data_IF_544546295022
#
_entry.id   IF_544546295022
#
_cell.length_a   1.000
_cell.length_b   1.000
_cell.length_c   1.000
_cell.angle_alpha   90.00
_cell.angle_beta   90.00
_cell.angle_gamma   90.00
#
_symmetry.space_group_name_H-M   'P 1'
#
loop_
_entity.id
_entity.type
_entity.pdbx_description
1 polymer ?
#
# COMPACT_ATOMS: atom_id res chain seq x y z
N UNK A 1 81.95 -39.78 34.78
CA UNK A 1 81.01 -40.52 34.53
C UNK A 1 79.68 -39.11 34.28
N UNK A 2 78.85 -39.02 33.24
CA UNK A 2 77.97 -37.57 32.85
C UNK A 2 76.31 -38.44 33.92
N UNK A 3 76.07 -37.19 34.20
CA UNK A 3 74.95 -36.81 34.66
C UNK A 3 74.17 -35.79 34.28
N UNK A 4 73.51 -35.84 32.49
CA UNK A 4 72.68 -34.87 31.53
C UNK A 4 71.18 -34.70 32.60
N UNK A 5 71.05 -33.52 33.43
CA UNK A 5 69.77 -33.40 33.90
C UNK A 5 68.87 -32.46 32.43
N UNK A 6 67.73 -33.25 31.88
CA UNK A 6 66.96 -32.72 31.14
C UNK A 6 65.89 -31.80 31.39
N UNK A 7 66.06 -30.70 30.91
CA UNK A 7 65.23 -29.48 31.09
C UNK A 7 63.85 -29.91 29.95
N UNK A 8 62.78 -30.15 29.89
CA UNK A 8 61.65 -29.97 29.23
C UNK A 8 61.20 -28.47 29.45
N UNK A 9 61.39 -27.76 28.11
CA UNK A 9 60.57 -26.58 27.87
C UNK A 9 59.29 -27.08 27.31
N UNK A 10 57.86 -26.37 28.11
CA UNK A 10 56.75 -26.63 27.24
C UNK A 10 56.47 -24.78 26.88
N UNK A 11 56.03 -25.44 25.33
CA UNK A 11 55.85 -24.11 24.79
C UNK A 11 54.06 -24.61 24.85
N UNK A 12 53.71 -23.25 25.52
CA UNK A 12 52.48 -23.15 25.47
C UNK A 12 51.85 -22.07 24.47
N UNK A 13 51.24 -22.91 23.11
CA UNK A 13 50.49 -21.97 22.23
C UNK A 13 49.36 -21.00 22.76
N UNK A 14 49.92 -19.92 22.39
CA UNK A 14 48.64 -18.64 22.51
C UNK A 14 47.78 -18.88 21.37
N UNK A 15 46.49 -19.48 21.23
CA UNK A 15 45.42 -19.10 20.17
C UNK A 15 45.04 -17.99 20.09
N UNK A 16 45.42 -16.79 19.77
CA UNK A 16 44.44 -15.63 19.52
C UNK A 16 43.80 -15.65 18.39
N UNK A 17 42.01 -16.41 18.71
CA UNK A 17 41.26 -15.97 18.14
C UNK A 17 41.14 -14.48 17.23
N UNK A 18 41.11 -13.95 16.50
CA UNK A 18 40.24 -13.17 15.91
C UNK A 18 39.41 -12.48 16.17
N UNK A 19 38.52 -11.67 17.15
CA UNK A 19 37.56 -11.70 17.30
C UNK A 19 37.07 -10.64 16.47
N UNK A 20 35.73 -11.45 15.63
CA UNK A 20 34.74 -10.40 14.45
C UNK A 20 33.83 -9.58 15.02
N UNK A 21 34.60 -8.25 15.07
CA UNK A 21 33.54 -7.31 15.40
C UNK A 21 31.97 -7.18 14.35
N UNK A 22 31.54 -8.57 14.18
CA UNK A 22 30.17 -7.61 13.62
C UNK A 22 29.60 -6.76 13.91
N UNK A 23 29.82 -5.33 13.13
CA UNK A 23 28.99 -4.22 13.32
C UNK A 23 27.32 -4.75 12.62
N UNK A 24 26.94 -5.41 13.35
CA UNK A 24 25.30 -4.84 13.34
C UNK A 24 24.97 -3.56 13.13
N UNK A 25 24.56 -3.62 11.47
CA UNK A 25 24.14 -2.15 11.18
C UNK A 25 22.48 -2.33 11.54
N UNK A 26 21.99 -1.98 12.98
CA UNK A 26 20.73 -2.05 13.28
C UNK A 26 20.07 -1.08 12.72
N UNK A 27 19.61 -1.20 11.55
CA UNK A 27 18.40 -0.57 10.66
C UNK A 27 17.08 -0.45 11.43
N UNK A 28 17.25 0.85 12.26
CA UNK A 28 16.20 1.15 13.19
C UNK A 28 14.91 1.11 12.61
N UNK A 29 13.97 -0.12 12.94
CA UNK A 29 12.83 0.20 12.34
C UNK A 29 11.93 1.64 12.69
N UNK A 30 11.10 2.29 11.61
CA UNK A 30 10.85 3.61 11.50
C UNK A 30 9.45 3.42 11.69
N UNK A 31 8.47 3.88 12.53
CA UNK A 31 7.33 3.65 12.54
C UNK A 31 6.41 5.70 12.35
N UNK A 32 5.41 5.36 11.43
CA UNK A 32 4.70 6.38 10.85
C UNK A 32 3.29 6.59 11.59
N UNK A 33 2.84 7.31 11.35
CA UNK A 33 1.23 7.24 11.86
C UNK A 33 0.86 8.15 10.63
N UNK A 34 -0.40 7.46 9.65
CA UNK A 34 -0.59 7.64 8.09
C UNK A 34 -2.03 7.95 8.89
N UNK A 35 -2.60 9.19 8.23
CA UNK A 35 -3.78 9.66 8.63
C UNK A 35 -4.65 9.97 6.92
N UNK A 36 -5.48 9.40 6.51
CA UNK A 36 -6.23 9.41 5.50
C UNK A 36 -7.32 9.80 5.33
N UNK A 37 -7.76 11.20 4.80
CA UNK A 37 -9.08 11.92 4.95
C UNK A 37 -9.76 11.54 3.56
N UNK A 38 -11.15 11.65 3.46
CA UNK A 38 -12.03 11.66 2.59
C UNK A 38 -12.78 12.74 1.75
N UNK A 39 -12.27 13.40 1.26
CA UNK A 39 -12.61 14.59 0.45
C UNK A 39 -14.11 14.76 -0.62
N UNK A 40 -14.66 13.26 -0.20
CA UNK A 40 -15.68 13.26 -1.25
C UNK A 40 -16.86 13.34 -0.95
N UNK A 41 -17.98 13.39 -1.47
CA UNK A 41 -19.09 14.34 -0.61
C UNK A 41 -20.27 12.82 -0.91
N UNK A 42 -20.04 11.87 -2.16
CA UNK A 42 -21.05 10.84 -2.18
C UNK A 42 -20.53 9.10 -2.02
N UNK A 43 -18.68 9.13 -2.45
CA UNK A 43 -18.12 8.15 -2.59
C UNK A 43 -17.36 7.62 -0.95
N UNK A 44 -17.39 6.59 -0.36
CA UNK A 44 -16.97 5.60 0.48
C UNK A 44 -15.74 4.88 0.07
N UNK A 45 -14.51 4.88 1.11
CA UNK A 45 -13.69 4.44 0.63
C UNK A 45 -14.09 2.87 1.37
N UNK A 46 -13.31 1.81 0.44
CA UNK A 46 -12.97 0.40 1.50
C UNK A 46 -11.98 0.87 2.63
N UNK A 47 -11.79 -0.95 3.25
CA UNK A 47 -10.09 -0.87 3.66
C UNK A 47 -9.50 0.00 3.01
N UNK A 48 -8.60 0.77 3.77
CA UNK A 48 -7.45 1.65 2.92
C UNK A 48 -6.23 0.78 3.78
N UNK A 49 -6.23 0.01 2.47
CA UNK A 49 -4.26 -0.63 2.57
C UNK A 49 -3.25 0.19 1.96
N UNK A 50 -2.26 0.14 3.00
CA UNK A 50 -0.95 0.47 3.17
C UNK A 50 0.41 -0.13 3.15
N UNK A 51 1.39 -0.22 1.77
CA UNK A 51 2.20 -0.76 1.73
C UNK A 51 3.73 0.17 1.87
N UNK A 52 4.79 -0.18 2.67
CA UNK A 52 6.01 0.56 2.36
C UNK A 52 6.96 -0.61 1.56
N UNK A 53 7.95 0.38 0.74
CA UNK A 53 8.50 -0.47 -0.38
C UNK A 53 9.85 -0.02 -0.85
N UNK A 54 10.06 -0.62 -1.90
CA UNK A 54 11.67 0.00 -2.27
C UNK A 54 10.82 0.87 -3.38
N UNK A 55 12.00 2.33 -3.64
CA UNK A 55 11.74 3.03 -4.72
C UNK A 55 11.32 2.54 -6.05
N UNK A 56 11.73 1.52 -6.37
CA UNK A 56 11.07 1.21 -7.80
C UNK A 56 10.17 0.86 -8.03
N UNK A 57 9.25 -0.35 -6.38
CA UNK A 57 8.23 -0.12 -7.05
C UNK A 57 6.60 0.45 -6.38
N UNK A 58 5.98 -0.30 -7.23
CA UNK A 58 4.44 0.81 -7.96
C UNK A 58 3.20 -0.27 -7.36
N UNK A 59 2.54 -0.14 -6.84
CA UNK A 59 0.79 -1.11 -6.87
C UNK A 59 0.45 -1.37 -7.98
N UNK A 60 0.31 -0.42 -9.09
CA UNK A 60 0.44 -0.72 -10.87
C UNK A 60 0.91 0.76 -11.25
N UNK A 61 0.91 0.50 -12.59
CA UNK A 61 1.51 1.41 -13.27
C UNK A 61 0.34 1.83 -14.56
N UNK A 62 -0.28 3.25 -14.76
CA UNK A 62 -0.69 3.80 -15.47
C UNK A 62 -0.39 3.23 -17.32
N UNK A 63 -1.47 2.95 -17.71
CA UNK A 63 -1.80 2.79 -19.20
C UNK A 63 -0.78 1.24 -19.54
N UNK A 64 -0.87 0.29 -18.00
CA UNK A 64 -0.62 -1.04 -17.79
C UNK A 64 -1.77 -1.69 -17.48
N UNK A 65 -2.04 -3.33 -17.74
CA UNK A 65 -3.02 -4.35 -17.09
C UNK A 65 -2.85 -4.07 -15.35
N UNK A 66 -3.81 -3.94 -14.70
CA UNK A 66 -3.51 -4.30 -13.33
C UNK A 66 -3.62 -6.06 -13.16
N UNK A 67 -2.75 -6.31 -12.03
CA UNK A 67 -2.57 -7.68 -11.37
C UNK A 67 -4.01 -7.99 -11.07
N UNK A 68 -4.71 -9.23 -10.98
CA UNK A 68 -5.28 -10.10 -10.45
C UNK A 68 -6.09 -9.53 -8.53
N UNK A 69 -4.71 -8.98 -8.01
CA UNK A 69 -4.98 -8.77 -6.75
C UNK A 69 -5.26 -7.32 -6.72
N UNK A 70 -5.08 -6.51 -7.53
CA UNK A 70 -5.30 -5.18 -7.48
C UNK A 70 -6.76 -5.09 -8.37
N UNK A 71 -7.15 -5.48 -9.00
CA UNK A 71 -8.37 -5.95 -9.15
C UNK A 71 -9.39 -6.38 -8.75
N UNK A 72 -9.10 -7.36 -7.80
CA UNK A 72 -9.87 -7.80 -6.25
C UNK A 72 -9.87 -6.42 -5.69
N UNK A 73 -8.85 -5.63 -5.57
CA UNK A 73 -9.25 -4.27 -4.25
C UNK A 73 -10.01 -3.39 -5.50
N UNK A 74 -9.95 -2.98 -6.32
CA UNK A 74 -10.41 -2.00 -7.31
C UNK A 74 -11.98 -2.40 -7.30
N UNK A 75 -12.39 -3.99 -7.69
CA UNK A 75 -14.11 -4.30 -7.75
C UNK A 75 -14.70 -5.12 -6.26
N UNK A 76 -14.16 -4.99 -5.82
CA UNK A 76 -14.74 -5.66 -4.55
C UNK A 76 -14.49 -4.70 -3.18
N UNK A 77 -13.21 -3.99 -2.91
CA UNK A 77 -12.83 -3.68 -2.00
C UNK A 77 -11.70 -4.95 -1.03
N UNK A 78 -11.80 -5.67 -2.07
CA UNK A 78 -10.88 -6.98 -1.10
C UNK A 78 -9.37 -7.02 -0.97
N UNK A 79 -8.93 -6.18 0.05
CA UNK A 79 -7.34 -5.97 0.42
C UNK A 79 -6.75 -7.37 0.93
N UNK A 80 -7.33 -8.78 0.84
CA UNK A 80 -6.70 -9.31 1.64
C UNK A 80 -5.76 -10.49 0.96
N UNK A 81 -5.88 -10.45 -0.67
CA UNK A 81 -5.21 -11.53 -1.38
C UNK A 81 -3.56 -10.43 -1.62
N UNK A 82 -3.98 -9.21 -2.27
CA UNK A 82 -2.81 -8.29 -2.41
C UNK A 82 -2.21 -8.38 -1.16
N UNK A 83 -2.80 -7.92 -0.38
CA UNK A 83 -1.89 -7.98 1.45
C UNK A 83 -0.65 -8.94 1.73
N UNK A 84 -1.44 -10.38 1.09
CA UNK A 84 -0.77 -11.48 1.69
C UNK A 84 0.54 -11.75 0.15
N UNK A 85 0.43 -10.79 -0.97
CA UNK A 85 1.55 -10.85 -2.22
C UNK A 85 2.72 -10.35 -1.18
N UNK A 86 1.79 -8.62 -1.15
CA UNK A 86 3.15 -8.00 -0.41
C UNK A 86 3.82 -8.20 0.50
N UNK A 87 3.03 -8.74 1.65
CA UNK A 87 3.64 -9.53 2.61
C UNK A 87 4.96 -10.60 2.12
N UNK A 88 4.76 -11.66 1.26
CA UNK A 88 5.59 -12.28 1.56
C UNK A 88 6.46 -12.13 0.62
N UNK A 89 6.55 -10.69 -0.26
CA UNK A 89 8.03 -9.51 -1.56
C UNK A 89 8.77 -8.93 -0.51
N UNK A 90 10.19 -9.53 -0.89
CA UNK A 90 10.98 -8.91 -0.03
C UNK A 90 11.43 -7.26 -0.57
N UNK A 91 10.31 -7.01 -1.64
CA UNK A 91 10.62 -5.37 -2.22
C UNK A 91 9.42 -4.90 -1.48
N UNK A 92 8.99 -5.35 -0.40
CA UNK A 92 8.01 -5.04 0.31
C UNK A 92 8.45 -5.15 2.06
N UNK A 93 8.53 -3.63 2.72
CA UNK A 93 8.86 -3.62 3.85
C UNK A 93 7.37 -3.90 5.47
N UNK A 94 6.69 -3.68 5.18
CA UNK A 94 5.46 -3.96 5.88
C UNK A 94 4.47 -3.50 4.85
N UNK A 95 2.97 -4.13 5.45
CA UNK A 95 2.01 -3.44 5.49
C UNK A 95 0.89 -3.33 6.47
N UNK A 96 0.00 -2.24 6.02
CA UNK A 96 -0.98 -1.79 7.55
C UNK A 96 -2.40 -1.29 6.71
N UNK A 97 -3.56 -1.40 7.09
CA UNK A 97 -4.58 -1.60 6.45
C UNK A 97 -6.08 -0.88 7.81
N UNK A 98 -6.47 0.48 7.61
CA UNK A 98 -7.74 0.83 7.77
C UNK A 98 -8.94 -0.45 8.32
N UNK A 99 -9.55 -0.27 9.17
CA UNK A 99 -11.04 -1.14 9.00
C UNK A 99 -12.33 -0.23 8.53
N UNK A 100 -12.80 -0.93 8.09
CA UNK A 100 -14.39 -0.49 7.36
C UNK A 100 -14.48 0.18 6.82
N UNK A 101 -15.14 0.85 6.58
CA UNK A 101 -15.25 2.25 5.51
C UNK A 101 -14.84 3.54 5.98
N UNK A 102 -14.15 4.01 5.27
CA UNK A 102 -14.10 5.51 5.55
C UNK A 102 -15.04 6.09 4.37
N UNK A 103 -15.94 7.11 5.34
CA UNK A 103 -16.82 7.62 4.61
C UNK A 103 -16.70 9.06 4.53
N UNK A 104 -17.61 10.10 4.16
CA UNK A 104 -17.27 11.52 3.16
C UNK A 104 -17.22 11.98 3.99
N UNK A 105 -15.56 13.18 4.07
CA UNK A 105 -15.53 13.93 4.98
C UNK A 105 -14.74 13.59 6.11
N UNK A 106 -14.84 12.17 6.69
CA UNK A 106 -14.20 11.31 7.41
C UNK A 106 -12.57 11.12 7.60
N UNK A 107 -12.34 11.21 8.55
CA UNK A 107 -10.59 10.66 8.66
C UNK A 107 -10.26 9.13 9.07
N UNK A 108 -9.48 8.60 8.42
CA UNK A 108 -8.87 7.51 9.73
C UNK A 108 -8.09 7.29 9.64
N UNK A 109 -7.10 6.90 11.05
CA UNK A 109 -5.69 6.83 10.88
C UNK A 109 -5.04 5.81 11.45
N UNK A 110 -4.19 5.01 10.81
CA UNK A 110 -3.09 3.87 11.15
C UNK A 110 -1.79 3.99 11.16
N UNK A 111 -1.13 2.89 11.80
CA UNK A 111 0.12 3.03 11.93
C UNK A 111 0.74 1.88 10.93
N UNK A 112 2.19 2.19 10.45
CA UNK A 112 2.74 1.69 9.03
C UNK A 112 4.28 2.15 9.69
N UNK A 113 5.48 0.67 9.71
CA UNK A 113 6.85 0.57 9.90
C UNK A 113 7.17 0.51 8.67
N UNK A 114 8.33 1.07 8.47
CA UNK A 114 9.37 0.82 7.67
C UNK A 114 10.93 1.13 8.05
N UNK A 115 11.89 -0.08 7.06
CA UNK A 115 13.27 -0.35 7.08
C UNK A 115 13.98 -0.14 5.59
N UNK A 116 15.03 0.66 6.50
CA UNK A 116 15.94 1.10 4.92
C UNK A 116 16.07 -0.58 4.35
N UNK A 117 16.01 -0.74 3.02
CA UNK A 117 16.40 0.33 2.12
C UNK A 117 14.44 0.90 1.88
N UNK A 118 13.82 0.13 1.80
CA UNK A 118 12.25 0.55 1.85
C UNK A 118 11.99 2.16 2.67
N UNK A 119 11.55 2.95 1.34
CA UNK A 119 11.67 4.97 1.42
C UNK A 119 10.39 5.12 1.28
N UNK A 120 9.61 4.11 0.40
CA UNK A 120 8.45 4.51 -0.18
C UNK A 120 7.48 4.14 0.66
N UNK A 121 6.25 4.78 0.25
CA UNK A 121 4.70 4.12 0.78
C UNK A 121 3.80 4.46 -0.68
N UNK A 122 3.13 3.42 -0.92
CA UNK A 122 1.87 3.51 -1.84
C UNK A 122 0.89 2.71 -0.67
N UNK A 123 -0.37 3.68 -1.37
CA UNK A 123 -2.16 3.49 -0.74
C UNK A 123 -2.93 3.39 -1.87
N UNK A 124 -3.65 2.11 -1.33
CA UNK A 124 -4.89 1.74 -2.09
C UNK A 124 -6.19 1.34 -1.62
N UNK A 125 -7.38 1.34 -2.07
CA UNK A 125 -8.53 1.87 -1.99
C UNK A 125 -9.62 1.37 -2.82
N UNK A 126 -10.67 0.94 -2.64
CA UNK A 126 -12.06 0.78 -3.69
C UNK A 126 -12.60 2.13 -3.69
N UNK A 127 -13.61 3.06 -3.95
CA UNK A 127 -14.48 3.70 -4.38
C UNK A 127 -15.78 2.95 -4.12
N UNK A 128 -16.70 3.35 -3.49
CA UNK A 128 -17.96 3.08 -3.96
C UNK A 128 -18.96 4.05 -3.19
N UNK A 129 -20.21 4.28 -4.21
CA UNK A 129 -20.23 3.07 -5.48
C UNK A 129 -19.54 3.64 -6.78
N UNK A 130 -18.62 2.23 -7.31
CA UNK A 130 -17.82 2.40 -8.68
C UNK A 130 -17.70 0.94 -8.91
N UNK A 131 -17.69 0.45 -10.34
CA UNK A 131 -17.26 -0.27 -10.82
C UNK A 131 -16.44 -1.06 -10.62
N UNK A 132 -15.27 -0.63 -11.03
CA UNK A 132 -13.74 -0.82 -10.71
C UNK A 132 -12.48 0.12 -9.91
N UNK A 133 -13.37 1.25 -9.82
CA UNK A 133 -12.58 2.71 -9.36
C UNK A 133 -11.58 2.79 -8.16
N UNK A 134 -10.15 2.80 -8.13
CA UNK A 134 -9.59 2.78 -6.79
C UNK A 134 -9.22 4.42 -6.66
N UNK A 135 -9.17 4.86 -5.40
CA UNK A 135 -7.89 5.89 -4.43
C UNK A 135 -6.84 5.05 -4.49
N UNK A 136 -5.77 6.08 -4.86
CA UNK A 136 -4.03 5.79 -4.73
C UNK A 136 -3.35 6.47 -4.28
N UNK A 137 -2.38 6.36 -3.22
CA UNK A 137 -1.17 7.35 -3.11
C UNK A 137 -0.16 5.91 -3.98
N UNK A 138 0.67 7.07 -4.77
CA UNK A 138 2.05 6.05 -5.30
C UNK A 138 3.09 6.20 -5.74
N UNK A 139 3.88 5.53 -4.58
CA UNK A 139 5.47 5.65 -4.09
C UNK A 139 5.87 6.71 -3.83
N UNK A 140 5.22 7.57 -2.39
CA UNK A 140 5.49 8.73 -2.21
C UNK A 140 6.80 8.70 -1.22
N UNK A 141 7.25 9.43 -1.03
CA UNK A 141 8.69 9.19 -0.23
C UNK A 141 8.12 9.55 1.41
N UNK A 142 8.92 8.76 2.06
CA UNK A 142 8.77 8.53 3.60
C UNK A 142 9.48 9.54 4.17
N UNK A 143 8.93 10.87 5.10
CA UNK A 143 9.30 11.85 5.87
C UNK A 143 10.44 11.09 6.78
N UNK A 144 11.76 11.77 6.48
CA UNK A 144 12.91 11.44 7.14
C UNK A 144 13.27 11.41 8.65
N UNK A 145 12.52 12.62 9.08
CA UNK A 145 13.09 12.87 10.19
C UNK A 145 11.59 12.48 11.38
N UNK A 146 11.77 12.50 12.70
CA UNK A 146 11.18 12.20 13.94
C UNK A 146 10.15 13.23 14.12
N UNK A 147 9.17 12.94 14.35
CA UNK A 147 7.83 14.37 14.27
C UNK A 147 8.36 15.56 13.15
N UNK A 148 8.17 15.15 11.58
CA UNK A 148 8.26 15.39 10.81
C UNK A 148 7.16 14.63 9.78
N UNK A 149 6.24 15.89 9.08
CA UNK A 149 4.88 15.59 8.71
C UNK A 149 4.76 16.29 7.63
N UNK A 150 4.54 15.21 6.25
CA UNK A 150 3.94 15.47 5.21
C UNK A 150 2.73 15.05 4.40
N UNK A 151 2.47 16.47 3.77
CA UNK A 151 0.74 15.84 3.45
C UNK A 151 0.71 15.69 1.27
N UNK A 152 -0.16 14.65 1.34
CA UNK A 152 -0.36 14.36 0.00
C UNK A 152 -1.68 14.55 -0.65
N UNK A 153 -1.73 14.77 -1.17
CA UNK A 153 -3.16 13.93 -2.28
C UNK A 153 -2.97 12.87 -3.17
N UNK A 154 -4.00 12.04 -2.98
CA UNK A 154 -4.57 10.85 -3.58
C UNK A 154 -5.25 11.73 -4.62
N UNK A 155 -5.40 10.67 -6.00
CA UNK A 155 -6.60 10.51 -6.61
C UNK A 155 -7.04 9.28 -6.77
N UNK A 156 -8.55 9.38 -7.86
CA UNK A 156 -8.91 8.16 -8.58
C UNK A 156 -8.15 7.61 -9.69
N UNK A 157 -8.44 6.33 -10.00
CA UNK A 157 -7.87 5.95 -11.27
C UNK A 157 -8.91 4.60 -11.10
N UNK A 158 -9.49 4.08 -12.53
CA UNK A 158 -10.28 3.05 -12.88
C UNK A 158 -9.54 2.07 -13.27
N UNK A 159 -9.49 0.51 -12.92
CA UNK A 159 -8.83 -0.26 -12.87
C UNK A 159 -8.49 -0.84 -14.96
N UNK A 160 -10.25 -0.55 -15.51
CA UNK A 160 -9.74 -0.85 -16.73
C UNK A 160 -10.07 -2.38 -16.61
N UNK A 161 -11.10 -3.34 -15.31
CA UNK A 161 -11.18 -4.76 -15.54
C UNK A 161 -12.81 -4.77 -15.21
N UNK A 162 -13.65 -3.80 -15.17
CA UNK A 162 -14.80 -3.73 -15.60
C UNK A 162 -15.69 -2.62 -16.21
N UNK A 163 -16.99 -3.11 -16.84
CA UNK A 163 -17.36 -2.13 -17.77
C UNK A 163 -17.94 -1.22 -16.87
N UNK A 164 -17.94 0.14 -16.96
CA UNK A 164 -17.97 1.57 -16.36
C UNK A 164 -19.52 2.08 -16.80
N UNK A 165 -20.52 1.00 -16.97
CA UNK A 165 -21.80 0.99 -16.62
C UNK A 165 -22.54 1.46 -15.22
N UNK A 166 -21.97 1.95 -14.74
CA UNK A 166 -22.80 2.45 -13.19
C UNK A 166 -24.27 1.87 -12.56
N UNK A 167 -23.92 0.80 -13.51
CA UNK A 167 -25.45 -0.58 -12.65
C UNK A 167 -25.24 -0.70 -11.68
N UNK A 168 -26.08 -0.47 -10.33
CA UNK A 168 -26.18 -1.08 -8.99
C UNK A 168 -25.77 -2.80 -9.28
N UNK A 169 -26.58 -3.45 -10.35
CA UNK A 169 -26.09 -4.93 -10.64
C UNK A 169 -24.54 -5.20 -10.33
N UNK A 170 -23.82 -4.51 -10.94
CA UNK A 170 -22.70 -4.69 -10.90
C UNK A 170 -21.37 -4.12 -9.98
N UNK A 171 -22.33 -3.45 -9.12
CA UNK A 171 -21.57 -2.55 -8.44
C UNK A 171 -21.90 -3.03 -6.50
N UNK A 172 -20.90 -3.42 -5.87
CA UNK A 172 -21.20 -3.75 -4.43
C UNK A 172 -21.38 -2.98 -3.41
N UNK A 173 -22.14 -3.61 -2.54
CA UNK A 173 -22.58 -2.58 -1.55
C UNK A 173 -21.43 -1.77 -0.47
N UNK A 174 -22.30 -0.50 -0.10
CA UNK A 174 -23.32 -0.56 0.75
C UNK A 174 -24.23 0.16 0.08
N UNK A 175 -24.47 0.51 -0.79
CA UNK A 175 -25.57 1.38 -2.15
C UNK A 175 -26.03 -0.10 -2.77
N UNK A 176 -25.37 -0.32 -3.90
CA UNK A 176 -25.71 -0.85 -5.08
C UNK A 176 -26.25 -2.34 -4.24
N UNK A 177 -25.23 -3.00 -3.91
CA UNK A 177 -25.72 -4.30 -3.39
C UNK A 177 -25.50 -5.47 -4.51
N UNK A 178 -24.97 -5.25 -6.05
CA UNK A 178 -24.65 -6.09 -6.81
C UNK A 178 -23.26 -7.12 -6.58
N UNK A 179 -23.15 -7.94 -7.49
CA UNK A 179 -21.62 -8.58 -7.33
C UNK A 179 -20.64 -8.04 -7.33
N UNK A 180 -19.22 -7.58 -6.68
CA UNK A 180 -18.52 -7.62 -7.11
C UNK A 180 -17.23 -8.90 -8.34
N UNK A 181 -17.09 -8.43 -8.91
CA UNK A 181 -15.43 -9.12 -9.67
C UNK A 181 -16.77 -9.83 -10.75
N UNK A 182 -17.18 -9.02 -11.33
CA UNK A 182 -17.84 -9.50 -12.93
C UNK A 182 -16.90 -9.96 -14.02
N UNK A 183 -17.20 -10.94 -14.95
CA UNK A 183 -16.22 -11.74 -15.97
C UNK A 183 -15.88 -10.78 -16.86
N UNK A 184 -14.80 -10.93 -17.05
CA UNK A 184 -14.01 -10.38 -18.21
C UNK A 184 -14.84 -9.88 -19.72
N UNK A 185 -14.99 -8.45 -20.11
CA UNK A 185 -16.07 -8.26 -20.88
C UNK A 185 -15.01 -7.34 -22.27
N UNK A 186 -15.80 -7.52 -23.02
CA UNK A 186 -14.92 -6.65 -24.32
C UNK A 186 -15.16 -5.50 -24.60
N UNK A 187 -15.86 -4.84 -23.51
CA UNK A 187 -16.10 -3.28 -22.72
C UNK A 187 -15.02 -3.14 -22.22
N UNK A 188 -14.70 -4.02 -21.17
CA UNK A 188 -13.58 -3.63 -20.14
C UNK A 188 -11.79 -3.05 -20.69
N UNK A 189 -11.57 -1.77 -20.60
CA UNK A 189 -10.88 -0.79 -20.78
C UNK A 189 -9.40 -1.26 -21.16
N UNK A 190 -9.18 -2.99 -20.62
CA UNK A 190 -7.93 -3.23 -20.48
C UNK A 190 -7.02 -2.87 -19.76
N UNK A 191 -6.09 -1.70 -19.50
CA UNK A 191 -5.23 -0.63 -18.46
C UNK A 191 -5.89 0.22 -17.03
N UNK A 192 -4.71 0.64 -16.79
CA UNK A 192 -5.29 1.54 -15.29
C UNK A 192 -4.80 2.60 -15.75
N UNK A 193 -6.35 4.10 -16.10
CA UNK A 193 -5.96 5.40 -16.26
C UNK A 193 -6.90 6.53 -15.11
N UNK A 194 -6.51 7.23 -15.27
CA UNK A 194 -7.04 8.47 -14.17
C UNK A 194 -8.76 8.17 -14.44
N UNK A 195 -9.59 8.02 -13.47
CA UNK A 195 -11.32 7.90 -13.46
C UNK A 195 -11.49 8.94 -14.03
N UNK A 196 -12.32 9.11 -14.43
CA UNK A 196 -13.48 10.22 -15.15
C UNK A 196 -14.56 10.36 -14.57
N UNK A 197 -14.77 9.97 -13.45
CA UNK A 197 -15.30 10.51 -12.48
C UNK A 197 -17.00 9.81 -13.02
N UNK A 198 -18.32 9.80 -12.08
CA UNK A 198 -19.50 8.84 -12.79
C UNK A 198 -19.95 10.19 -13.31
N UNK A 199 -20.62 9.67 -14.56
CA UNK A 199 -21.44 10.81 -15.87
C UNK A 199 -22.80 10.65 -14.88
N UNK A 200 -23.09 9.41 -15.12
CA UNK A 200 -24.97 9.18 -14.62
C UNK A 200 -25.24 8.54 -16.07
N UNK A 201 -25.01 7.58 -16.31
CA UNK A 201 -25.07 6.45 -17.59
C UNK A 201 -25.95 5.50 -17.11
N UNK A 202 -25.62 5.45 -15.43
CA UNK A 202 -26.39 4.27 -15.18
C UNK A 202 -27.18 4.64 -13.99
N UNK A 203 -27.43 4.08 -12.99
CA UNK A 203 -28.05 3.53 -11.49
C UNK A 203 -27.28 5.05 -11.26
N UNK A 204 -26.37 5.67 -11.17
CA UNK A 204 -25.32 6.70 -10.08
C UNK A 204 -25.63 7.86 -10.46
N UNK A 205 -26.45 8.52 -9.58
CA UNK A 205 -26.67 10.15 -10.13
C UNK A 205 -25.13 11.20 -10.40
N UNK A 206 -24.84 11.85 -11.03
CA UNK A 206 -23.44 12.81 -11.40
C UNK A 206 -23.18 13.39 -10.15
N UNK A 207 -24.68 14.27 -10.00
CA UNK A 207 -25.20 15.14 -8.74
C UNK A 207 -24.53 14.43 -7.31
N UNK A 208 -24.78 13.22 -7.46
CA UNK A 208 -24.40 13.00 -6.27
C UNK A 208 -22.83 12.16 -6.30
N UNK A 209 -22.80 11.57 -7.08
CA UNK A 209 -21.80 10.51 -6.68
C UNK A 209 -20.04 11.07 -7.56
N UNK A 210 -20.16 12.16 -8.31
CA UNK A 210 -18.99 12.82 -9.36
C UNK A 210 -18.01 13.33 -8.40
N UNK A 211 -17.05 13.31 -8.83
CA UNK A 211 -15.79 13.89 -8.10
C UNK A 211 -14.93 14.77 -9.53
N UNK A 212 -14.30 15.93 -8.57
CA UNK A 212 -13.01 16.39 -9.72
C UNK A 212 -11.70 16.50 -8.91
N UNK A 213 -10.75 15.95 -9.12
CA UNK A 213 -9.26 16.73 -8.46
C UNK A 213 -9.16 15.20 -7.80
N UNK A 214 -8.55 16.05 -6.86
CA UNK A 214 -8.08 15.06 -5.56
C UNK A 214 -9.79 14.71 -4.79
N UNK A 215 -9.52 12.75 -4.77
CA UNK A 215 -10.71 12.04 -3.70
C UNK A 215 -10.25 12.16 -2.16
N UNK A 216 -9.03 12.47 -2.12
CA UNK A 216 -8.50 11.94 -0.79
C UNK A 216 -7.10 13.22 -0.57
N UNK A 217 -6.98 12.98 0.80
CA UNK A 217 -5.37 13.79 1.64
C UNK A 217 -5.21 12.65 2.66
N UNK A 218 -4.25 12.89 2.48
CA UNK A 218 -2.84 12.12 3.51
C UNK A 218 -2.08 12.58 4.05
N UNK A 219 -2.28 12.34 5.16
CA UNK A 219 -0.67 12.94 5.99
C UNK A 219 -0.11 11.89 6.59
N UNK A 220 1.13 11.85 6.46
CA UNK A 220 1.88 11.03 6.78
C UNK A 220 3.12 11.71 7.85
N UNK A 221 3.15 11.43 8.97
CA UNK A 221 4.42 12.01 9.95
C UNK A 221 4.93 10.97 10.68
N UNK A 222 6.37 10.83 10.81
CA UNK A 222 7.07 9.61 11.36
C UNK A 222 7.05 9.93 12.88
N UNK A 223 7.15 8.86 13.42
CA UNK A 223 6.77 9.31 14.55
C UNK A 223 8.21 8.30 15.84
N UNK A 224 8.79 7.40 15.29
CA UNK A 224 9.68 6.49 15.74
C UNK A 224 10.80 6.73 14.24
#
# INVERSE_FOLDING_TARGET
MKNATKTLISFALLSLSPSLLASSYYYHERVYEVTVTNLTKGIAFTPVLGATHLPRNQLFRLGEPVTDNVERVAEGGDIGPLRAELDASSQYSATAASEGLLTNGQSVTFEITSQRPHSRISLISMLLPTNDTMVSLRGKRLPRYIGKSVTYQMHAYDAGTEANDELCANIPGPLCGGQPFSADAATDEGYVYPSPGIHGEGDLAQSAYDWQGAVAKVRIKRIQ
#
